data_IF_706391910705
#
_entry.id   IF_706391910705
#
_cell.length_a   1.000
_cell.length_b   1.000
_cell.length_c   1.000
_cell.angle_alpha   90.00
_cell.angle_beta   90.00
_cell.angle_gamma   90.00
#
_symmetry.space_group_name_H-M   'P 1'
#
loop_
_entity.id
_entity.type
_entity.pdbx_description
1 polymer ?
#
# COMPACT_ATOMS: atom_id res chain seq x y z
N UNK A 1 -11.26 -20.39 -16.72
CA UNK A 1 -11.51 -20.46 -15.03
C UNK A 1 -9.90 -19.63 -14.56
N UNK A 2 -8.58 -20.58 -15.53
CA UNK A 2 -6.89 -20.60 -15.16
C UNK A 2 -6.76 -19.08 -15.76
N UNK A 3 -7.09 -18.15 -16.87
CA UNK A 3 -6.51 -17.20 -17.01
C UNK A 3 -7.21 -16.22 -15.78
N UNK A 4 -7.94 -15.93 -15.29
CA UNK A 4 -8.54 -14.70 -14.27
C UNK A 4 -7.86 -14.95 -13.36
N UNK A 5 -7.65 -16.51 -12.41
CA UNK A 5 -7.08 -16.56 -11.08
C UNK A 5 -5.59 -16.44 -11.56
N UNK A 6 -5.08 -16.76 -12.23
CA UNK A 6 -3.71 -16.12 -12.45
C UNK A 6 -3.58 -14.36 -13.11
N UNK A 7 -4.26 -14.03 -13.36
CA UNK A 7 -4.74 -12.55 -12.89
C UNK A 7 -4.89 -11.92 -11.99
N UNK A 8 -5.54 -12.71 -11.19
CA UNK A 8 -6.22 -11.91 -9.61
C UNK A 8 -4.55 -12.29 -9.16
N UNK A 9 -4.04 -13.53 -8.92
CA UNK A 9 -2.80 -13.80 -8.14
C UNK A 9 -1.13 -12.92 -8.58
N UNK A 10 -1.44 -12.85 -9.98
CA UNK A 10 -0.28 -11.56 -10.29
C UNK A 10 -0.55 -10.20 -9.98
N UNK A 11 -1.70 -10.00 -9.71
CA UNK A 11 -2.04 -8.79 -9.04
C UNK A 11 -1.65 -8.40 -7.78
N UNK A 12 -1.85 -9.43 -7.07
CA UNK A 12 -1.98 -9.73 -5.34
C UNK A 12 0.19 -9.33 -5.73
N UNK A 13 0.65 -10.26 -6.36
CA UNK A 13 2.22 -10.46 -6.29
C UNK A 13 2.83 -8.70 -6.96
N UNK A 14 2.06 -8.12 -7.74
CA UNK A 14 2.87 -7.00 -8.36
C UNK A 14 2.39 -5.98 -7.06
N UNK A 15 0.92 -5.93 -6.46
CA UNK A 15 0.83 -5.06 -5.36
C UNK A 15 1.49 -5.57 -3.87
N UNK A 16 2.17 -7.40 -3.63
CA UNK A 16 3.15 -6.91 -2.54
C UNK A 16 4.63 -6.38 -3.23
N UNK A 17 5.23 -6.72 -4.23
CA UNK A 17 6.72 -6.10 -4.93
C UNK A 17 6.35 -4.35 -4.62
N UNK A 18 4.98 -3.65 -5.36
CA UNK A 18 5.08 -2.43 -4.78
C UNK A 18 5.20 -1.74 -3.26
N UNK A 19 4.61 -2.67 -2.56
CA UNK A 19 4.81 -2.04 -1.33
C UNK A 19 6.32 -2.53 -0.35
N UNK A 20 6.66 -3.39 -0.59
CA UNK A 20 8.11 -4.10 -0.88
C UNK A 20 8.92 -2.98 -1.13
N UNK A 21 9.05 -2.39 -2.25
CA UNK A 21 9.33 -1.28 -3.05
C UNK A 21 9.41 0.14 -1.84
N UNK A 22 8.19 0.27 -1.48
CA UNK A 22 8.02 1.46 -0.83
C UNK A 22 8.82 1.57 0.38
N UNK A 23 8.47 0.23 1.21
CA UNK A 23 8.95 0.10 2.28
C UNK A 23 10.87 0.22 2.31
N UNK A 24 11.50 -0.45 1.16
CA UNK A 24 13.00 -0.27 0.81
C UNK A 24 13.31 1.34 0.58
N UNK A 25 12.31 1.78 -0.35
CA UNK A 25 12.46 3.15 -0.48
C UNK A 25 12.33 4.64 1.01
N UNK A 26 11.18 3.69 2.09
CA UNK A 26 11.49 5.00 2.74
C UNK A 26 12.53 4.53 3.92
N UNK A 27 12.84 3.54 3.81
CA UNK A 27 14.51 2.62 4.94
C UNK A 27 15.32 3.38 4.30
N UNK A 28 15.91 3.46 2.85
CA UNK A 28 16.78 3.36 2.37
C UNK A 28 17.54 4.41 1.49
N UNK A 29 16.70 5.24 0.82
CA UNK A 29 16.51 6.57 -0.64
C UNK A 29 15.84 7.41 0.31
N UNK A 30 14.63 7.66 0.41
CA UNK A 30 13.81 9.08 1.06
C UNK A 30 14.67 9.10 2.18
N UNK A 31 14.85 11.05 2.44
CA UNK A 31 15.52 11.48 3.14
C UNK A 31 14.09 12.22 4.54
N UNK A 32 13.38 10.75 4.88
CA UNK A 32 11.88 10.89 5.07
C UNK A 32 11.86 12.48 6.16
N UNK A 33 12.74 12.68 7.46
CA UNK A 33 13.03 13.67 7.88
C UNK A 33 12.93 15.02 6.81
N UNK A 34 13.47 14.90 5.74
CA UNK A 34 13.93 16.38 5.35
C UNK A 34 12.32 16.67 4.35
N UNK A 35 11.83 15.23 3.90
CA UNK A 35 10.38 15.56 3.09
C UNK A 35 9.35 15.88 4.06
N UNK A 36 9.04 15.16 5.70
CA UNK A 36 8.42 15.34 6.41
C UNK A 36 9.11 15.57 7.78
N UNK A 37 9.47 16.65 8.81
CA UNK A 37 10.01 16.15 9.46
C UNK A 37 9.49 15.66 11.16
N UNK A 38 7.82 15.39 10.59
CA UNK A 38 7.56 14.13 11.51
C UNK A 38 7.81 13.26 11.61
N UNK A 39 8.28 12.58 10.40
CA UNK A 39 8.27 11.12 9.93
C UNK A 39 9.59 10.60 10.53
N UNK A 40 9.81 10.66 11.96
CA UNK A 40 10.48 9.87 12.37
C UNK A 40 9.87 9.20 13.74
N UNK A 41 10.62 8.63 14.79
CA UNK A 41 9.51 7.75 15.94
C UNK A 41 8.64 7.14 15.83
N UNK A 42 7.26 7.78 16.34
CA UNK A 42 6.09 7.25 16.17
C UNK A 42 5.56 7.64 14.75
N UNK A 43 5.58 8.97 13.83
CA UNK A 43 5.68 9.14 12.79
C UNK A 43 5.94 8.50 11.83
N UNK A 44 6.45 7.40 12.10
CA UNK A 44 7.00 6.52 11.07
C UNK A 44 6.03 5.00 10.83
N UNK A 45 5.21 5.32 11.84
CA UNK A 45 3.83 4.19 12.13
C UNK A 45 3.04 4.59 10.80
N UNK A 46 2.67 5.81 10.43
CA UNK A 46 1.94 6.27 8.89
C UNK A 46 2.52 6.06 7.94
N UNK A 47 3.49 5.53 7.81
CA UNK A 47 4.12 4.51 6.62
C UNK A 47 4.38 3.34 6.50
N UNK A 48 4.37 2.81 8.16
CA UNK A 48 5.15 0.82 8.01
C UNK A 48 3.88 0.44 8.85
N UNK A 49 2.80 0.83 9.10
CA UNK A 49 1.36 0.38 9.59
C UNK A 49 0.66 -0.48 8.71
N UNK A 50 0.11 0.83 7.68
CA UNK A 50 -0.80 0.71 6.23
C UNK A 50 0.24 -0.52 5.27
N UNK A 51 1.59 -0.01 5.53
CA UNK A 51 2.13 -1.17 4.63
C UNK A 51 2.17 -2.59 4.68
N UNK A 52 1.94 -2.67 6.25
CA UNK A 52 2.30 -3.95 6.57
C UNK A 52 0.62 -4.87 7.06
N UNK A 53 -0.22 -4.00 7.24
CA UNK A 53 -1.94 -4.26 6.94
C UNK A 53 -1.62 -4.75 5.57
N UNK A 54 -1.66 -3.86 4.34
CA UNK A 54 -1.57 -3.89 2.94
C UNK A 54 -1.13 -5.18 2.66
N UNK A 55 0.12 -6.08 3.20
CA UNK A 55 0.98 -7.28 2.67
C UNK A 55 0.09 -8.13 3.68
N UNK A 56 -0.35 -7.93 4.94
CA UNK A 56 -1.26 -9.03 5.09
C UNK A 56 -2.57 -9.59 4.74
N UNK A 57 -2.97 -8.47 3.81
CA UNK A 57 -4.61 -8.32 3.07
C UNK A 57 -4.36 -9.33 1.64
N UNK A 58 -3.13 -8.61 1.20
CA UNK A 58 -2.70 -9.21 -0.35
C UNK A 58 -2.14 -10.59 0.31
N UNK A 59 -1.19 -10.92 1.28
CA UNK A 59 -1.19 -12.48 1.57
C UNK A 59 -2.14 -13.47 1.63
N UNK A 60 -3.31 -12.96 2.90
CA UNK A 60 -4.47 -13.66 2.67
C UNK A 60 -5.40 -14.05 1.67
N UNK A 61 -5.26 -13.02 0.35
CA UNK A 61 -6.14 -12.85 -0.59
C UNK A 61 -5.58 -14.03 -1.58
N UNK A 62 -3.92 -14.21 -1.59
CA UNK A 62 -3.56 -14.81 -2.61
C UNK A 62 -3.55 -16.21 -1.68
N UNK A 63 -3.39 -16.56 -0.31
CA UNK A 63 -4.02 -18.06 0.05
C UNK A 63 -5.38 -18.63 -0.40
N UNK A 64 -5.95 -17.33 -0.14
CA UNK A 64 -8.07 -17.71 -0.70
C UNK A 64 -7.83 -18.10 -1.79
N UNK A 65 -7.04 -17.18 -2.85
CA UNK A 65 -7.86 -17.24 -4.22
C UNK A 65 -6.66 -18.85 -4.37
N UNK A 66 -5.53 -19.35 -3.82
CA UNK A 66 -5.06 -20.55 -4.29
C UNK A 66 -6.13 -21.91 -4.12
N UNK A 67 -6.73 -21.64 -2.92
CA UNK A 67 -7.88 -22.37 -2.31
C UNK A 67 -9.10 -22.51 -3.31
N UNK A 68 -9.43 -21.62 -3.77
CA UNK A 68 -10.97 -21.56 -4.75
C UNK A 68 -11.14 -21.49 -6.22
N UNK A 69 -12.18 -21.84 -6.52
CA UNK A 69 -12.40 -22.28 -8.23
C UNK A 69 -13.45 -21.80 -8.44
N UNK A 70 -13.94 -20.58 -7.56
CA UNK A 70 -15.73 -19.74 -8.01
C UNK A 70 -15.04 -18.40 -8.61
N UNK A 71 -14.76 -18.20 -9.91
CA UNK A 71 -14.35 -16.79 -9.99
C UNK A 71 -15.18 -15.55 -9.19
N UNK A 72 -16.52 -15.26 -9.12
CA UNK A 72 -17.35 -14.85 -7.99
C UNK A 72 -16.32 -14.31 -6.75
N UNK A 73 -16.38 -15.44 -6.26
CA UNK A 73 -15.77 -15.45 -5.03
C UNK A 73 -14.74 -14.78 -4.84
N UNK A 74 -13.47 -15.40 -6.26
CA UNK A 74 -12.23 -14.65 -6.31
C UNK A 74 -12.54 -13.26 -6.31
N UNK A 75 -13.41 -12.88 -7.35
CA UNK A 75 -13.34 -11.58 -7.95
C UNK A 75 -13.24 -10.59 -7.31
N UNK A 76 -14.70 -10.02 -6.39
CA UNK A 76 -15.24 -8.85 -5.56
C UNK A 76 -14.39 -9.06 -4.34
N UNK A 77 -13.84 -9.88 -3.57
CA UNK A 77 -12.42 -9.65 -2.28
C UNK A 77 -11.01 -8.93 -3.05
N UNK A 78 -10.58 -9.77 -4.17
CA UNK A 78 -9.72 -9.38 -4.71
C UNK A 78 -9.58 -7.79 -5.23
N UNK A 79 -10.48 -7.44 -5.59
CA UNK A 79 -10.80 -6.47 -6.27
C UNK A 79 -10.96 -5.05 -4.82
N UNK A 80 -11.09 -5.51 -3.96
CA UNK A 80 -11.26 -4.74 -2.55
C UNK A 80 -10.24 -4.62 -2.12
N UNK A 81 -9.09 -5.75 -2.15
CA UNK A 81 -8.14 -5.91 -1.41
C UNK A 81 -6.94 -4.30 -2.25
N UNK A 82 -7.11 -4.74 -3.83
CA UNK A 82 -6.45 -4.00 -4.63
C UNK A 82 -6.82 -2.37 -3.98
N UNK A 83 -8.08 -2.24 -3.63
CA UNK A 83 -8.64 -0.86 -3.66
C UNK A 83 -7.84 -0.22 -2.62
N UNK A 84 -7.78 -1.03 -1.33
CA UNK A 84 -7.49 -1.02 -0.26
C UNK A 84 -5.74 -0.40 -0.12
N UNK A 85 -5.05 -0.95 -1.06
CA UNK A 85 -3.93 -1.33 -0.91
C UNK A 85 -3.51 0.46 -1.59
N UNK A 86 -4.35 0.56 -2.68
CA UNK A 86 -4.26 2.20 -3.58
C UNK A 86 -4.61 3.10 -2.27
N UNK A 87 -5.68 2.99 -1.70
CA UNK A 87 -5.82 4.12 -1.05
C UNK A 87 -4.98 4.04 0.24
N UNK A 88 -3.96 3.22 0.41
CA UNK A 88 -3.48 3.09 1.75
C UNK A 88 -1.88 3.60 1.35
N UNK A 89 -1.70 3.33 0.21
CA UNK A 89 -0.50 4.24 -0.63
C UNK A 89 -0.57 5.75 -0.84
N UNK A 90 -1.70 5.96 -1.07
CA UNK A 90 -2.35 7.49 -1.51
C UNK A 90 -2.17 8.05 -0.02
N UNK A 91 -2.43 7.30 0.96
CA UNK A 91 -2.74 7.68 2.29
C UNK A 91 -1.37 8.41 3.03
N UNK A 92 -0.32 7.05 3.11
CA UNK A 92 0.87 7.20 3.00
C UNK A 92 1.52 8.28 2.65
N UNK A 93 1.76 8.77 1.17
CA UNK A 93 1.98 9.68 -0.11
C UNK A 93 1.82 10.96 0.55
N UNK A 94 0.22 11.27 0.63
CA UNK A 94 -0.51 12.88 1.02
C UNK A 94 0.38 12.69 2.71
N UNK A 95 -0.18 11.90 3.59
CA UNK A 95 1.12 12.14 5.10
C UNK A 95 2.20 12.52 4.77
N UNK A 96 3.03 12.23 4.24
CA UNK A 96 4.39 12.23 3.77
C UNK A 96 4.53 13.82 3.09
N UNK A 97 3.53 14.12 2.44
CA UNK A 97 3.66 15.04 1.44
C UNK A 97 2.92 16.42 2.32
N UNK A 98 2.21 16.35 2.76
CA UNK A 98 1.02 17.12 4.02
C UNK A 98 2.11 18.41 4.30
N UNK A 99 3.50 18.44 4.64
CA UNK A 99 4.23 19.59 4.84
C UNK A 99 4.34 20.66 3.35
N UNK A 100 4.55 20.16 2.61
CA UNK A 100 5.32 21.10 0.99
C UNK A 100 3.43 21.11 0.83
N UNK A 101 2.30 20.27 0.77
CA UNK A 101 0.95 20.74 0.61
C UNK A 101 1.08 22.19 0.73
N UNK A 102 0.54 22.04 2.24
CA UNK A 102 0.10 23.30 3.26
C UNK A 102 1.10 24.70 2.09
N UNK A 103 2.69 24.30 2.52
CA UNK A 103 3.70 25.27 1.86
C UNK A 103 3.02 26.15 0.52
N UNK A 104 2.16 25.44 -0.62
CA UNK A 104 1.91 25.33 -1.75
C UNK A 104 0.55 26.21 -1.76
N UNK A 105 -0.93 26.05 -0.34
CA UNK A 105 -1.48 26.38 -0.28
C UNK A 105 -1.75 27.73 0.92
N UNK A 106 -0.76 28.24 0.96
CA UNK A 106 -0.51 29.34 1.84
C UNK A 106 -1.03 29.17 3.38
N UNK A 107 -1.03 27.73 3.13
CA UNK A 107 -1.82 27.23 4.82
C UNK A 107 -0.68 27.50 5.91
N UNK A 108 -0.14 28.34 6.29
CA UNK A 108 0.55 28.65 7.72
C UNK A 108 -0.10 28.84 9.11
N UNK A 109 0.12 28.20 9.92
CA UNK A 109 -0.34 27.78 11.06
C UNK A 109 0.55 28.79 11.92
#
# INVERSE_FOLDING_TARGET
MTHFKFFAIAGDIAHLAAWGVWVILSFTVLKLKEINPAAQGTGLLHLYVPAAIVILLLTADLIRIAGTENKVRIAWPNLLVKIISVLALCYSLWWLMAPALRQIWGVTE
#
